data_IF_793004831785
#
_entry.id   IF_793004831785
#
_cell.length_a   1.000
_cell.length_b   1.000
_cell.length_c   1.000
_cell.angle_alpha   90.00
_cell.angle_beta   90.00
_cell.angle_gamma   90.00
#
_symmetry.space_group_name_H-M   'P 1'
#
loop_
_entity.id
_entity.type
_entity.pdbx_description
1 polymer ?
#
# COMPACT_ATOMS: atom_id res chain seq x y z
N UNK A 1 -31.06 3.12 3.90
CA UNK A 1 -30.06 2.22 3.45
C UNK A 1 -28.66 2.68 2.66
N UNK A 2 -27.55 3.20 3.07
CA UNK A 2 -27.01 3.99 2.10
C UNK A 2 -26.21 3.64 1.02
N UNK A 3 -26.68 4.08 -0.56
CA UNK A 3 -26.38 3.18 -1.62
C UNK A 3 -25.28 3.00 -1.57
N UNK A 4 -24.59 1.80 -2.22
CA UNK A 4 -23.22 1.29 -2.39
C UNK A 4 -22.41 0.86 -3.82
N UNK A 5 -21.68 1.89 -4.60
CA UNK A 5 -20.91 1.54 -5.41
C UNK A 5 -19.87 0.81 -4.76
N UNK A 6 -19.40 -0.40 -6.38
CA UNK A 6 -18.25 -1.42 -5.51
C UNK A 6 -16.94 -0.69 -6.14
N UNK A 7 -15.48 -0.32 -5.72
CA UNK A 7 -14.20 -0.09 -6.42
C UNK A 7 -13.74 -1.63 -6.94
N UNK A 8 -13.91 -2.31 -6.33
CA UNK A 8 -13.95 -4.09 -7.07
C UNK A 8 -15.32 -4.70 -6.73
N UNK A 9 -15.30 -5.73 -7.73
CA UNK A 9 -16.40 -6.24 -7.66
C UNK A 9 -16.55 -7.44 -7.23
N UNK A 10 -17.25 -7.76 -6.67
CA UNK A 10 -18.00 -8.90 -5.85
C UNK A 10 -17.26 -10.18 -6.10
N UNK A 11 -17.84 -10.30 -7.61
CA UNK A 11 -17.94 -11.86 -8.25
C UNK A 11 -16.60 -11.55 -9.41
N UNK A 12 -15.60 -10.62 -9.30
CA UNK A 12 -14.54 -10.40 -10.12
C UNK A 12 -13.10 -9.24 -9.27
N UNK A 13 -12.47 -10.03 -8.60
CA UNK A 13 -12.10 -9.22 -7.51
C UNK A 13 -10.83 -8.66 -8.52
N UNK A 14 -10.19 -9.02 -9.57
CA UNK A 14 -9.47 -8.61 -9.97
C UNK A 14 -10.18 -7.58 -10.81
N UNK A 15 -11.23 -6.85 -11.05
CA UNK A 15 -11.99 -6.05 -11.55
C UNK A 15 -11.92 -5.07 -10.80
N UNK A 16 -11.22 -3.84 -10.84
CA UNK A 16 -10.95 -2.47 -10.60
C UNK A 16 -11.83 -1.15 -11.23
N UNK A 17 -13.07 -0.27 -10.60
CA UNK A 17 -13.33 0.88 -10.92
C UNK A 17 -13.04 1.62 -11.76
N UNK A 18 -12.77 1.80 -13.45
CA UNK A 18 -11.47 2.53 -14.11
C UNK A 18 -12.24 4.02 -14.47
N UNK A 19 -13.43 3.48 -15.21
CA UNK A 19 -14.23 4.72 -15.25
C UNK A 19 -15.73 4.89 -15.07
N UNK A 20 -16.44 5.74 -15.30
CA UNK A 20 -17.87 6.43 -15.11
C UNK A 20 -18.11 7.13 -15.83
N UNK A 21 -19.99 6.82 -16.42
CA UNK A 21 -20.76 7.70 -16.76
C UNK A 21 -21.90 7.65 -16.98
N UNK A 22 -22.66 8.35 -16.96
CA UNK A 22 -24.33 8.72 -17.00
C UNK A 22 -24.60 7.85 -18.74
N UNK A 23 -23.53 8.16 -19.67
CA UNK A 23 -23.86 7.98 -21.16
C UNK A 23 -22.92 5.87 -21.21
N UNK A 24 -24.34 5.32 -21.92
CA UNK A 24 -23.90 4.43 -21.89
C UNK A 24 -22.93 4.17 -23.12
N UNK A 25 -22.72 4.91 -23.95
CA UNK A 25 -22.18 4.51 -25.06
C UNK A 25 -21.14 4.96 -25.03
N UNK A 26 -20.73 6.30 -24.52
CA UNK A 26 -19.37 6.69 -24.08
C UNK A 26 -18.67 5.89 -22.88
N UNK A 27 -19.22 4.85 -22.16
CA UNK A 27 -18.43 3.82 -21.25
C UNK A 27 -18.01 2.45 -21.96
N UNK A 28 -18.95 2.31 -23.53
CA UNK A 28 -18.89 1.21 -24.46
C UNK A 28 -17.95 2.07 -25.36
N UNK A 29 -17.69 2.63 -26.00
CA UNK A 29 -16.15 3.56 -25.93
C UNK A 29 -15.21 3.62 -25.43
N UNK A 30 -15.00 3.95 -24.33
CA UNK A 30 -14.19 3.61 -23.46
C UNK A 30 -13.66 2.12 -23.83
N UNK A 31 -14.46 0.95 -23.02
CA UNK A 31 -14.40 -0.52 -23.13
C UNK A 31 -13.46 -0.64 -24.38
N UNK A 32 -13.92 -0.23 -25.21
CA UNK A 32 -13.62 -0.74 -26.70
C UNK A 32 -12.01 -0.64 -26.53
N UNK A 33 -11.83 0.18 -25.94
CA UNK A 33 -10.21 0.89 -25.98
C UNK A 33 -8.82 0.25 -25.23
N UNK A 34 -9.58 -0.53 -24.43
CA UNK A 34 -8.97 -1.74 -23.24
C UNK A 34 -8.37 -2.58 -23.56
N UNK A 35 -7.03 -2.75 -23.23
CA UNK A 35 -6.48 -4.22 -23.79
C UNK A 35 -6.68 -5.48 -23.15
N UNK A 36 -7.10 -5.27 -21.92
CA UNK A 36 -7.58 -5.99 -20.76
C UNK A 36 -9.00 -6.40 -20.55
N UNK A 37 -9.90 -7.45 -19.93
CA UNK A 37 -11.02 -7.97 -19.32
C UNK A 37 -11.71 -6.13 -18.85
N UNK A 38 -13.01 -6.04 -19.81
CA UNK A 38 -13.47 -5.15 -19.34
C UNK A 38 -15.10 -4.94 -18.79
N UNK A 39 -16.08 -5.01 -18.11
CA UNK A 39 -17.10 -5.43 -17.10
C UNK A 39 -17.89 -3.97 -17.05
N UNK A 40 -18.79 -3.94 -17.64
CA UNK A 40 -19.63 -2.27 -17.24
C UNK A 40 -20.99 -3.27 -16.42
N UNK A 41 -21.15 -2.00 -15.38
CA UNK A 41 -22.32 -2.23 -14.08
C UNK A 41 -22.92 -1.36 -14.42
N UNK A 42 -24.27 -1.47 -14.52
CA UNK A 42 -25.01 0.05 -14.25
C UNK A 42 -25.20 -0.15 -12.20
N UNK A 43 -25.54 1.21 -12.03
CA UNK A 43 -25.66 1.73 -10.83
C UNK A 43 -26.86 2.45 -10.85
N UNK A 44 -28.50 2.12 -10.20
CA UNK A 44 -29.46 3.32 -10.02
C UNK A 44 -28.96 4.50 -8.87
N UNK A 45 -28.62 5.68 -8.86
CA UNK A 45 -27.97 6.18 -7.82
C UNK A 45 -29.15 7.44 -7.74
N UNK A 46 -28.90 8.43 -7.68
CA UNK A 46 -29.91 9.99 -8.17
C UNK A 46 -30.25 9.89 -9.27
N UNK A 47 -28.84 8.89 -10.16
CA UNK A 47 -29.17 9.03 -11.61
C UNK A 47 -28.45 7.70 -11.94
N UNK A 48 -29.24 7.24 -13.12
CA UNK A 48 -28.05 6.40 -13.36
C UNK A 48 -27.22 6.11 -13.74
N UNK A 49 -26.12 5.86 -14.06
CA UNK A 49 -24.65 5.63 -14.11
C UNK A 49 -24.35 4.50 -14.41
N UNK A 50 -23.18 4.24 -15.37
CA UNK A 50 -22.40 3.13 -15.97
C UNK A 50 -21.07 2.96 -15.24
N UNK A 51 -20.72 2.06 -15.02
CA UNK A 51 -20.00 2.10 -14.28
C UNK A 51 -18.71 0.80 -15.18
N UNK A 52 -17.36 1.57 -15.82
CA UNK A 52 -16.59 0.48 -16.15
C UNK A 52 -15.24 -0.17 -15.40
N UNK A 53 -15.26 -1.17 -15.25
CA UNK A 53 -14.12 -1.94 -14.52
C UNK A 53 -13.36 -2.72 -15.58
N UNK A 54 -12.28 -2.81 -15.24
CA UNK A 54 -10.86 -3.45 -15.93
C UNK A 54 -10.12 -3.96 -14.65
N UNK A 55 -9.63 -5.30 -15.13
CA UNK A 55 -9.24 -6.67 -14.59
C UNK A 55 -7.56 -5.72 -14.33
N UNK A 56 -6.99 -6.17 -13.06
CA UNK A 56 -5.52 -5.97 -13.10
C UNK A 56 -5.06 -7.08 -14.43
N UNK A 57 -3.93 -6.70 -14.86
CA UNK A 57 -2.60 -7.88 -15.73
C UNK A 57 -2.36 -8.69 -14.78
N UNK A 58 -2.30 -9.82 -14.79
CA UNK A 58 -1.86 -11.10 -15.03
C UNK A 58 -0.40 -11.66 -15.32
N UNK A 59 0.95 -11.27 -14.52
CA UNK A 59 2.19 -12.01 -14.76
C UNK A 59 2.27 -13.37 -14.47
N UNK A 60 1.45 -13.59 -13.83
CA UNK A 60 1.53 -15.68 -13.13
C UNK A 60 1.90 -15.09 -11.82
N UNK A 61 2.75 -15.53 -11.26
CA UNK A 61 2.43 -16.39 -9.93
C UNK A 61 4.21 -14.92 -9.82
N UNK A 62 3.94 -14.61 -8.64
CA UNK A 62 5.32 -13.44 -8.17
C UNK A 62 6.54 -14.28 -7.89
N UNK A 63 6.76 -15.37 -7.51
CA UNK A 63 8.05 -16.29 -7.14
C UNK A 63 8.42 -16.31 -8.41
N UNK A 64 7.84 -16.92 -9.53
CA UNK A 64 8.14 -16.92 -10.97
C UNK A 64 8.70 -15.99 -11.79
N UNK A 65 8.48 -14.33 -11.51
CA UNK A 65 9.39 -13.55 -11.77
C UNK A 65 10.51 -13.63 -12.17
N UNK A 66 11.01 -12.26 -12.91
CA UNK A 66 12.61 -12.40 -13.28
C UNK A 66 12.88 -11.44 -12.57
N UNK A 67 14.20 -11.82 -11.72
CA UNK A 67 14.64 -10.68 -10.58
C UNK A 67 15.84 -10.90 -10.96
N UNK A 68 16.52 -10.95 -12.25
CA UNK A 68 17.76 -9.80 -12.85
C UNK A 68 17.64 -8.47 -12.52
N UNK A 69 18.19 -7.84 -11.27
CA UNK A 69 17.86 -6.83 -10.79
C UNK A 69 19.54 -5.80 -10.61
N UNK A 70 21.05 -6.88 -11.13
CA UNK A 70 22.36 -6.64 -10.71
C UNK A 70 22.29 -5.43 -11.02
N UNK A 71 22.52 -4.85 -12.68
CA UNK A 71 22.76 -4.01 -13.33
C UNK A 71 22.03 -2.66 -12.39
N UNK A 72 20.70 -3.04 -12.24
CA UNK A 72 20.03 -1.53 -11.63
C UNK A 72 20.44 -1.50 -10.12
N UNK A 73 21.26 -2.14 -9.10
CA UNK A 73 20.73 -2.26 -7.82
C UNK A 73 22.75 -1.35 -8.14
N UNK A 74 23.53 -2.12 -8.75
CA UNK A 74 24.80 -1.45 -9.13
C UNK A 74 24.67 -0.10 -9.82
N UNK A 75 23.60 0.71 -10.42
CA UNK A 75 23.86 2.00 -10.32
C UNK A 75 23.87 3.00 -9.31
N UNK A 76 22.63 2.38 -8.30
CA UNK A 76 22.45 3.19 -6.56
C UNK A 76 23.39 3.17 -6.27
N UNK A 77 23.64 4.27 -5.14
CA UNK A 77 24.16 4.43 -4.52
C UNK A 77 24.24 3.38 -3.08
N UNK A 78 25.61 3.48 -2.45
CA UNK A 78 25.66 2.28 -1.76
C UNK A 78 24.45 2.30 -0.55
N UNK A 79 24.04 3.11 -0.15
CA UNK A 79 23.13 3.26 1.06
C UNK A 79 21.61 2.98 0.71
N UNK A 80 21.31 3.31 -0.88
CA UNK A 80 20.14 2.62 -1.51
C UNK A 80 20.35 1.08 -1.80
N UNK A 81 21.73 0.84 -2.72
CA UNK A 81 22.02 -0.63 -3.03
C UNK A 81 21.85 -1.38 -1.36
N UNK A 82 21.93 -1.14 -0.35
CA UNK A 82 21.78 -2.37 0.71
C UNK A 82 20.89 -1.93 1.20
N UNK A 83 20.15 -1.37 1.38
CA UNK A 83 18.63 -1.15 2.16
C UNK A 83 16.97 -2.23 0.96
N UNK A 84 17.77 -1.57 -0.43
CA UNK A 84 17.15 -2.43 -1.64
C UNK A 84 17.56 -3.20 -1.72
N UNK A 85 18.45 -4.60 -1.52
CA UNK A 85 19.25 -5.51 -1.48
C UNK A 85 18.33 -5.91 -0.40
N UNK A 86 17.96 -5.69 0.87
CA UNK A 86 17.23 -6.18 1.89
C UNK A 86 15.64 -6.11 2.00
N UNK A 87 15.46 -5.27 0.99
CA UNK A 87 13.67 -5.01 0.61
C UNK A 87 13.35 -6.00 0.27
N UNK A 88 14.10 -6.30 -1.03
CA UNK A 88 13.92 -7.31 -2.03
C UNK A 88 14.28 -8.96 -1.13
N UNK A 89 15.11 -8.81 -0.55
CA UNK A 89 15.47 -10.52 -0.07
C UNK A 89 13.87 -10.56 1.46
N UNK A 90 13.47 -9.89 1.85
CA UNK A 90 12.37 -9.52 3.01
C UNK A 90 11.20 -10.11 2.18
N UNK A 91 11.27 -9.48 0.80
CA UNK A 91 9.71 -9.62 -0.65
C UNK A 91 9.85 -11.03 -0.78
N UNK A 92 11.25 -11.79 -0.80
CA UNK A 92 10.93 -13.53 -0.94
C UNK A 92 10.98 -14.18 0.12
N UNK A 93 11.13 -13.61 1.20
CA UNK A 93 10.95 -14.58 2.19
C UNK A 93 9.08 -14.36 2.83
N UNK A 94 8.42 -13.28 2.32
CA UNK A 94 7.39 -13.24 2.26
C UNK A 94 6.46 -13.87 1.53
N UNK A 95 7.16 -13.93 0.33
CA UNK A 95 6.63 -15.12 -0.46
C UNK A 95 6.62 -16.53 -0.29
N UNK A 96 7.61 -16.64 0.56
CA UNK A 96 7.38 -18.23 0.58
C UNK A 96 6.84 -18.78 1.97
N UNK A 97 6.72 -17.79 2.91
CA UNK A 97 6.16 -17.81 4.35
C UNK A 97 4.35 -17.89 3.69
N UNK A 98 4.28 -16.83 3.13
CA UNK A 98 2.39 -16.96 2.79
C UNK A 98 1.86 -18.48 1.66
N UNK A 99 3.27 -18.74 0.87
CA UNK A 99 2.88 -20.16 0.37
C UNK A 99 2.39 -20.77 1.66
N UNK A 100 3.77 -21.30 2.44
CA UNK A 100 3.51 -22.39 3.34
C UNK A 100 2.52 -22.28 4.63
N UNK A 101 2.24 -20.90 4.89
CA UNK A 101 0.63 -20.43 5.35
C UNK A 101 -0.64 -20.72 4.97
N UNK A 102 -0.92 -19.85 3.92
CA UNK A 102 -1.95 -20.10 2.96
C UNK A 102 -2.24 -21.08 2.46
N UNK A 103 -1.02 -22.31 1.28
CA UNK A 103 -1.43 -22.86 0.76
C UNK A 103 -1.12 -22.45 -0.74
N UNK A 104 -1.33 -20.85 -0.84
CA UNK A 104 -1.52 -20.17 -1.97
C UNK A 104 -0.68 -19.47 -2.51
N UNK A 105 0.04 -19.36 -3.79
CA UNK A 105 1.13 -18.12 -4.76
C UNK A 105 0.42 -17.38 -4.57
N UNK A 106 0.97 -16.27 -4.44
CA UNK A 106 1.00 -14.66 -4.36
C UNK A 106 0.69 -13.73 -6.11
N UNK A 107 -0.34 -14.13 -6.37
CA UNK A 107 -0.28 -13.33 -7.97
C UNK A 107 0.39 -12.02 -8.13
N UNK A 108 1.05 -11.98 -9.17
CA UNK A 108 1.80 -10.94 -9.59
C UNK A 108 1.02 -9.55 -10.53
N UNK A 109 0.69 -8.62 -10.38
CA UNK A 109 -0.09 -7.64 -11.20
C UNK A 109 1.00 -6.86 -12.33
N UNK A 110 2.25 -7.15 -11.84
CA UNK A 110 3.29 -6.36 -12.47
C UNK A 110 4.61 -6.44 -12.56
N UNK A 111 5.75 -5.95 -12.97
CA UNK A 111 6.78 -6.22 -12.20
C UNK A 111 7.57 -6.01 -11.43
N UNK A 112 8.80 -6.19 -10.28
CA UNK A 112 9.17 -4.99 -9.63
C UNK A 112 10.00 -4.56 -10.10
N UNK A 113 9.56 -3.06 -10.06
CA UNK A 113 10.28 -2.01 -10.69
C UNK A 113 11.24 -1.34 -9.32
N UNK A 114 12.70 -2.07 -9.47
CA UNK A 114 13.56 -1.79 -8.66
C UNK A 114 14.59 -0.18 -8.48
N UNK A 115 14.08 0.37 -9.96
CA UNK A 115 14.81 1.26 -10.06
C UNK A 115 13.54 2.57 -9.55
N UNK A 116 12.68 2.54 -9.05
CA UNK A 116 11.89 2.96 -8.44
C UNK A 116 12.01 3.14 -7.05
N UNK A 117 12.78 2.32 -6.03
CA UNK A 117 12.92 2.00 -4.76
C UNK A 117 13.95 3.53 -3.74
N UNK A 118 15.03 4.06 -4.99
CA UNK A 118 15.78 5.24 -4.62
C UNK A 118 15.01 6.41 -4.35
N UNK A 119 13.66 6.25 -5.19
CA UNK A 119 13.26 7.71 -5.18
C UNK A 119 12.08 7.40 -4.09
N UNK A 120 11.29 5.97 -3.93
CA UNK A 120 10.65 5.56 -2.50
C UNK A 120 11.62 6.25 -1.32
N UNK A 121 12.86 5.90 -1.15
CA UNK A 121 13.53 6.44 -0.17
C UNK A 121 14.02 8.20 0.15
N UNK A 122 13.98 8.47 -1.11
CA UNK A 122 14.31 9.96 -0.85
C UNK A 122 13.05 10.68 -0.93
N UNK A 123 11.81 9.61 -0.27
CA UNK A 123 10.81 10.73 0.51
C UNK A 123 10.99 10.42 1.85
N UNK A 124 11.75 10.29 2.13
CA UNK A 124 11.92 9.51 3.76
C UNK A 124 12.45 10.64 4.23
N UNK A 125 11.87 11.61 5.28
CA UNK A 125 12.29 12.23 6.37
C UNK A 125 13.41 11.88 7.29
N UNK A 126 14.39 11.59 7.11
CA UNK A 126 15.88 10.91 8.00
C UNK A 126 16.12 11.95 9.39
N UNK A 127 15.37 13.02 8.99
CA UNK A 127 15.86 14.01 10.38
C UNK A 127 15.13 13.80 12.10
N UNK A 128 13.79 13.02 11.64
CA UNK A 128 13.20 12.82 12.70
C UNK A 128 13.36 12.12 13.88
N UNK A 129 12.09 11.59 14.58
CA UNK A 129 12.49 10.71 15.43
C UNK A 129 12.30 9.40 15.51
N UNK A 130 12.12 8.31 15.94
CA UNK A 130 12.00 6.43 15.71
C UNK A 130 11.07 6.35 14.93
N UNK A 131 10.05 6.88 15.25
CA UNK A 131 8.46 7.07 14.67
C UNK A 131 8.21 7.57 13.61
N UNK A 132 8.95 9.14 13.15
CA UNK A 132 8.81 9.79 12.05
C UNK A 132 9.86 9.05 11.43
N UNK A 133 11.05 8.80 11.30
CA UNK A 133 11.67 7.85 10.31
C UNK A 133 10.87 6.76 9.94
N UNK A 134 10.53 6.08 11.07
CA UNK A 134 10.08 4.88 10.65
C UNK A 134 8.62 4.81 9.85
N UNK A 135 7.89 5.34 9.92
CA UNK A 135 6.79 5.70 9.66
C UNK A 135 6.85 6.42 8.39
N UNK A 136 7.90 7.42 8.19
CA UNK A 136 7.86 7.85 6.69
C UNK A 136 8.54 6.63 6.09
N UNK A 137 9.53 5.87 6.36
CA UNK A 137 10.22 4.77 5.29
C UNK A 137 9.04 3.97 5.04
N UNK A 138 8.01 3.41 5.79
CA UNK A 138 6.83 2.56 5.67
C UNK A 138 5.68 3.18 4.68
N UNK A 139 5.19 4.57 5.04
CA UNK A 139 4.60 5.19 4.07
C UNK A 139 5.34 5.49 2.55
N UNK A 140 6.14 5.84 2.48
CA UNK A 140 7.06 6.12 1.21
C UNK A 140 7.02 4.79 0.15
N UNK A 141 7.70 3.57 1.37
CA UNK A 141 7.25 2.12 0.00
C UNK A 141 6.45 2.21 -0.41
N UNK A 142 5.19 1.98 0.55
CA UNK A 142 3.81 1.47 0.12
C UNK A 142 3.00 2.35 -0.77
N UNK A 143 3.15 4.16 -0.65
CA UNK A 143 2.76 4.69 -1.62
C UNK A 143 3.70 4.61 -3.04
N UNK A 144 4.83 4.22 -2.78
CA UNK A 144 5.55 3.73 -4.20
C UNK A 144 4.88 3.04 -4.98
N UNK A 145 4.94 1.70 -3.91
CA UNK A 145 4.24 0.39 -4.54
C UNK A 145 4.95 -0.36 -5.54
N UNK A 146 6.37 -0.57 -5.69
CA UNK A 146 7.31 -1.04 -6.53
C UNK A 146 7.24 -2.84 -6.57
N UNK A 147 6.67 -2.70 -5.41
CA UNK A 147 6.68 -4.56 -5.46
C UNK A 147 4.95 -5.34 -6.00
N UNK A 148 5.57 -6.08 -7.18
CA UNK A 148 4.04 -6.50 -7.62
C UNK A 148 2.74 -7.07 -7.10
N UNK A 149 3.05 -7.39 -5.34
CA UNK A 149 2.07 -7.59 -4.26
C UNK A 149 2.99 -7.31 -3.13
N UNK A 150 2.49 -7.62 -2.15
CA UNK A 150 2.88 -7.83 -0.72
C UNK A 150 3.41 -6.49 -0.02
N UNK A 151 3.82 -5.41 -1.13
CA UNK A 151 4.23 -4.14 -0.39
C UNK A 151 3.91 -3.54 1.36
N UNK A 152 2.49 -3.80 1.84
CA UNK A 152 2.18 -3.37 3.11
C UNK A 152 2.95 -4.37 3.92
N UNK A 153 2.98 -5.88 3.84
CA UNK A 153 4.06 -6.63 4.82
C UNK A 153 5.30 -6.37 4.00
N UNK A 154 5.93 -6.38 3.17
CA UNK A 154 7.51 -6.33 3.16
C UNK A 154 7.80 -4.69 3.75
N UNK A 155 7.16 -3.37 3.64
CA UNK A 155 6.89 -2.39 3.98
C UNK A 155 7.28 -2.64 5.66
N UNK A 156 6.45 -3.32 5.87
CA UNK A 156 6.61 -3.58 7.63
C UNK A 156 7.69 -4.47 8.02
N UNK A 157 7.87 -5.49 7.30
CA UNK A 157 8.89 -6.24 7.71
C UNK A 157 10.29 -5.39 7.51
N UNK A 158 10.61 -4.56 6.99
CA UNK A 158 11.34 -3.18 6.94
C UNK A 158 11.70 -2.44 7.68
N UNK A 159 10.07 -1.80 8.30
CA UNK A 159 10.23 -0.98 9.56
C UNK A 159 10.64 -2.12 10.91
N UNK A 160 10.41 -3.10 10.80
CA UNK A 160 11.02 -4.47 11.70
C UNK A 160 12.42 -4.18 11.79
N UNK A 161 13.03 -4.67 10.82
CA UNK A 161 14.65 -4.21 10.80
C UNK A 161 15.12 -3.24 10.93
N UNK A 162 14.11 -1.63 10.65
CA UNK A 162 14.80 -0.22 10.99
C UNK A 162 14.93 0.35 12.80
N UNK A 163 13.44 -0.48 13.22
CA UNK A 163 13.45 -0.61 14.76
C UNK A 163 14.42 -1.65 15.35
N UNK A 164 14.71 -2.80 14.68
CA UNK A 164 16.09 -3.64 15.24
C UNK A 164 17.50 -3.00 15.00
N UNK A 165 17.47 -1.88 14.49
CA UNK A 165 18.59 -1.39 14.36
C UNK A 165 18.86 -0.39 15.10
N UNK A 166 17.80 0.25 15.94
CA UNK A 166 17.72 0.94 17.47
C UNK A 166 17.75 0.33 18.31
N UNK A 167 17.41 -1.11 18.29
CA UNK A 167 17.39 -2.22 19.55
C UNK A 167 17.66 -3.29 18.77
N UNK A 168 18.75 -4.15 19.66
CA UNK A 168 19.26 -5.11 19.10
C UNK A 168 18.02 -6.34 19.60
N UNK A 169 17.16 -6.79 18.60
CA UNK A 169 16.80 -8.25 18.98
C UNK A 169 14.81 -8.04 19.15
N UNK A 170 14.73 -6.66 18.29
CA UNK A 170 13.29 -6.03 18.58
C UNK A 170 12.70 -6.86 17.52
N UNK A 171 11.50 -7.31 18.06
CA UNK A 171 10.55 -8.48 16.94
C UNK A 171 9.52 -7.89 17.08
N UNK A 172 8.99 -7.57 15.22
CA UNK A 172 7.26 -7.14 15.71
C UNK A 172 6.45 -7.63 16.57
N UNK A 173 5.24 -8.25 16.99
CA UNK A 173 5.27 -9.18 17.55
C UNK A 173 4.13 -10.37 16.14
N UNK A 174 4.36 -11.47 16.40
CA UNK A 174 4.13 -12.59 15.33
C UNK A 174 2.04 -11.95 14.95
N UNK A 175 2.37 -11.66 13.88
CA UNK A 175 1.15 -11.61 12.88
C UNK A 175 -0.43 -12.54 13.09
N UNK A 176 0.75 -13.48 14.02
CA UNK A 176 -0.31 -15.09 14.30
C UNK A 176 -0.55 -15.56 15.50
N UNK A 177 -0.05 -14.41 16.69
CA UNK A 177 -0.25 -14.68 17.77
C UNK A 177 -1.67 -15.47 17.96
N UNK A 178 -2.26 -16.09 19.17
CA UNK A 178 -2.94 -16.92 19.78
C UNK A 178 -3.97 -15.58 20.93
N UNK A 179 -3.49 -14.18 20.84
CA UNK A 179 -4.16 -13.04 21.49
C UNK A 179 -4.09 -12.27 19.79
N UNK A 180 -5.59 -12.58 19.22
CA UNK A 180 -5.53 -11.95 18.31
C UNK A 180 -5.61 -10.43 18.21
N UNK A 181 -5.64 -10.05 19.28
CA UNK A 181 -5.11 -8.46 19.72
C UNK A 181 -4.15 -7.50 18.49
N UNK A 182 -3.01 -7.94 18.44
CA UNK A 182 -2.33 -7.45 17.83
C UNK A 182 -2.22 -7.63 16.23
N UNK A 183 -2.85 -8.78 15.42
CA UNK A 183 -3.32 -9.47 14.21
C UNK A 183 -4.28 -8.36 13.97
N UNK A 184 -5.07 -8.24 14.95
CA UNK A 184 -6.70 -7.18 14.77
C UNK A 184 -5.96 -5.80 14.54
N UNK A 185 -5.28 -5.15 14.85
CA UNK A 185 -4.87 -4.00 15.26
C UNK A 185 -4.24 -3.81 13.91
N UNK A 186 -2.61 -4.41 13.65
CA UNK A 186 -2.30 -4.21 12.26
C UNK A 186 -3.21 -4.27 11.05
N UNK A 187 -4.19 -5.26 10.79
CA UNK A 187 -5.15 -5.91 10.41
C UNK A 187 -6.17 -4.26 9.83
N UNK A 188 -6.25 -3.94 10.97
CA UNK A 188 -7.01 -2.29 10.87
C UNK A 188 -6.18 -1.08 10.42
N UNK A 189 -5.17 -0.94 10.89
CA UNK A 189 -4.25 -0.40 10.14
C UNK A 189 -3.83 -0.86 8.90
N UNK A 190 -3.62 -1.68 8.28
CA UNK A 190 -4.04 -2.12 6.60
C UNK A 190 -5.31 -1.64 6.20
N UNK A 191 -6.28 -2.00 6.90
CA UNK A 191 -7.40 -1.62 6.34
C UNK A 191 -7.21 0.07 5.76
N UNK A 192 -7.50 0.96 7.02
CA UNK A 192 -6.81 2.53 6.77
C UNK A 192 -6.40 2.93 5.62
N UNK A 193 -5.14 2.06 6.09
CA UNK A 193 -4.00 2.66 4.74
C UNK A 193 -4.44 2.84 3.16
N UNK A 194 -5.45 0.87 2.75
CA UNK A 194 -5.77 0.84 1.94
C UNK A 194 -6.97 1.64 1.40
N UNK A 195 -7.39 2.23 2.77
CA UNK A 195 -8.56 2.96 2.43
C UNK A 195 -7.89 4.18 1.88
N UNK A 196 -7.12 5.45 2.31
CA UNK A 196 -6.32 6.62 2.17
C UNK A 196 -5.75 6.04 0.53
N UNK A 197 -4.89 5.07 0.42
CA UNK A 197 -4.40 4.43 -0.83
C UNK A 197 -5.14 4.71 -2.41
N UNK A 198 -6.73 4.31 -1.72
CA UNK A 198 -7.78 3.96 -2.57
C UNK A 198 -8.12 5.37 -2.92
N UNK A 199 -8.65 6.32 -2.07
CA UNK A 199 -9.48 7.67 -2.00
C UNK A 199 -8.47 8.61 -2.54
N UNK A 200 -7.19 8.50 -2.66
CA UNK A 200 -5.72 9.21 -2.98
C UNK A 200 -6.12 8.95 -4.48
N UNK A 201 -5.86 7.92 -5.03
CA UNK A 201 -5.70 7.97 -6.55
C UNK A 201 -6.97 7.76 -7.32
N UNK A 202 -8.39 7.75 -6.39
CA UNK A 202 -9.89 8.15 -7.08
C UNK A 202 -10.64 9.23 -6.62
N UNK A 203 -10.07 10.37 -5.69
CA UNK A 203 -10.64 11.74 -5.51
C UNK A 203 -11.64 11.90 -6.12
N UNK A 204 -11.23 12.63 -7.49
CA UNK A 204 -12.04 13.50 -8.14
C UNK A 204 -13.24 12.54 -8.89
N UNK A 205 -12.77 10.69 -8.74
CA UNK A 205 -14.35 10.13 -9.29
C UNK A 205 -15.47 9.64 -7.92
N UNK A 206 -14.09 9.90 -6.50
CA UNK A 206 -15.39 9.69 -5.75
C UNK A 206 -15.97 10.55 -5.17
N UNK A 207 -15.52 11.78 -5.83
CA UNK A 207 -16.51 13.06 -5.51
C UNK A 207 -17.83 12.88 -6.41
N UNK A 208 -17.50 12.26 -7.95
CA UNK A 208 -18.07 12.59 -8.71
C UNK A 208 -19.45 11.16 -8.10
N UNK A 209 -18.85 10.04 -7.85
CA UNK A 209 -20.03 9.16 -7.48
C UNK A 209 -21.20 9.94 -6.01
N UNK A 210 -20.29 10.37 -5.13
CA UNK A 210 -20.68 11.51 -3.95
C UNK A 210 -21.59 12.76 -4.22
N UNK A 211 -21.75 13.19 -5.28
CA UNK A 211 -22.42 13.99 -5.59
C UNK A 211 -23.72 13.51 -6.77
N UNK A 212 -23.51 12.22 -7.06
CA UNK A 212 -24.59 11.16 -7.19
C UNK A 212 -25.19 10.27 -6.31
N UNK A 213 -25.22 10.82 -4.74
CA UNK A 213 -26.31 9.84 -4.10
C UNK A 213 -24.86 8.63 -3.61
N UNK A 214 -23.97 8.44 -3.84
CA UNK A 214 -22.97 7.53 -3.27
C UNK A 214 -22.59 7.49 -2.15
N UNK A 215 -23.52 6.90 -1.20
CA UNK A 215 -22.53 6.85 0.00
C UNK A 215 -21.41 6.15 0.60
N UNK A 216 -21.02 4.81 0.17
CA UNK A 216 -20.07 4.28 0.00
C UNK A 216 -19.05 3.54 -1.13
N UNK A 217 -18.10 3.35 -1.44
CA UNK A 217 -17.49 2.75 -2.25
C UNK A 217 -17.46 1.80 -1.22
N UNK A 218 -17.41 0.69 -1.36
CA UNK A 218 -17.15 -1.08 -0.95
C UNK A 218 -15.88 -1.50 -2.29
N UNK A 219 -14.16 -1.76 -1.38
CA UNK A 219 -13.56 -2.68 -1.73
C UNK A 219 -13.36 -4.17 -1.29
N UNK A 220 -12.69 -4.87 -1.95
CA UNK A 220 -12.35 -5.92 -1.91
C UNK A 220 -11.76 -6.07 -0.08
N UNK A 221 -11.64 -7.49 0.39
CA UNK A 221 -11.16 -7.46 1.78
C UNK A 221 -12.29 -7.17 2.62
N UNK A 222 -13.63 -6.54 2.40
CA UNK A 222 -14.45 -6.17 3.27
C UNK A 222 -14.23 -4.81 3.29
N UNK A 223 -13.24 -4.09 2.63
CA UNK A 223 -13.18 -3.00 3.09
C UNK A 223 -14.64 -1.70 2.42
N UNK A 224 -15.23 -0.91 3.44
CA UNK A 224 -15.69 0.01 3.24
C UNK A 224 -15.55 1.34 3.20
N UNK A 225 -15.65 2.59 2.01
CA UNK A 225 -15.37 3.76 2.33
C UNK A 225 -16.26 4.89 2.13
N UNK A 226 -16.53 5.14 3.31
CA UNK A 226 -17.89 6.21 3.52
C UNK A 226 -17.30 7.78 3.09
N UNK A 227 -17.76 7.84 1.52
CA UNK A 227 -17.52 9.29 1.32
C UNK A 227 -17.57 10.58 2.04
N UNK A 228 -18.50 10.59 2.82
CA UNK A 228 -18.44 11.67 3.13
C UNK A 228 -17.38 11.63 4.40
N UNK A 229 -16.46 10.84 4.70
CA UNK A 229 -15.71 11.03 5.74
C UNK A 229 -14.29 11.20 5.45
N UNK A 230 -13.98 11.67 4.01
CA UNK A 230 -12.84 12.06 2.86
C UNK A 230 -13.08 13.62 2.24
N UNK A 231 -12.26 14.36 2.35
CA UNK A 231 -12.38 15.61 1.17
C UNK A 231 -11.98 14.92 -0.40
N UNK A 232 -13.12 15.16 -0.90
CA UNK A 232 -13.37 14.89 -2.28
C UNK A 232 -13.30 16.07 -3.38
N UNK A 233 -13.31 17.21 -2.69
CA UNK A 233 -13.11 18.29 -3.77
C UNK A 233 -12.19 18.64 -4.12
N UNK A 234 -11.14 18.27 -3.84
CA UNK A 234 -9.35 18.65 -4.14
C UNK A 234 -9.01 18.67 -5.53
N UNK A 235 -8.57 19.33 -6.28
CA UNK A 235 -7.58 19.04 -7.52
C UNK A 235 -6.81 18.00 -7.30
N UNK A 236 -6.46 17.37 -8.75
CA UNK A 236 -6.27 15.44 -8.36
C UNK A 236 -4.29 16.17 -7.79
N UNK A 237 -3.85 16.92 -8.14
CA UNK A 237 -2.11 16.99 -7.57
C UNK A 237 -2.55 17.23 -5.88
N UNK A 238 -3.53 18.18 -5.56
CA UNK A 238 -3.41 18.72 -3.92
C UNK A 238 -3.78 17.50 -3.58
N UNK A 239 -4.92 16.37 -3.93
CA UNK A 239 -5.43 15.38 -2.93
C UNK A 239 -4.42 14.63 -2.97
N UNK A 240 -3.41 14.07 -4.22
CA UNK A 240 -2.23 13.35 -4.27
C UNK A 240 -1.40 13.57 -3.15
N UNK A 241 -1.06 14.87 -2.85
CA UNK A 241 -0.07 15.25 -1.89
C UNK A 241 -0.91 14.87 -0.58
N UNK A 242 -2.00 15.96 -0.05
CA UNK A 242 -2.56 15.74 1.11
C UNK A 242 -2.91 14.21 1.69
N UNK A 243 -3.22 12.95 0.73
CA UNK A 243 -3.59 11.26 1.27
C UNK A 243 -2.73 11.21 1.04
N UNK A 244 -1.31 11.30 0.61
CA UNK A 244 0.11 10.82 1.00
C UNK A 244 0.88 11.34 2.33
N UNK A 245 0.07 12.73 2.98
CA UNK A 245 0.68 12.82 4.13
C UNK A 245 -0.06 12.36 5.21
N UNK A 246 -1.57 12.36 5.24
CA UNK A 246 -2.54 11.68 5.93
C UNK A 246 -2.05 9.98 6.06
N UNK A 247 -1.57 9.33 4.92
CA UNK A 247 -0.83 7.77 4.71
C UNK A 247 0.29 8.18 5.94
N UNK A 248 0.97 9.12 5.94
CA UNK A 248 2.71 9.06 6.71
C UNK A 248 1.97 8.85 7.75
N UNK A 249 1.06 10.45 8.12
CA UNK A 249 1.05 10.30 9.79
C UNK A 249 0.24 8.91 9.93
N UNK A 250 -0.75 8.14 9.56
CA UNK A 250 -1.06 6.98 10.12
C UNK A 250 0.03 6.16 10.22
N UNK A 251 1.29 6.01 9.23
CA UNK A 251 2.21 5.06 9.80
C UNK A 251 3.22 5.68 10.60
N UNK A 252 3.24 7.09 10.98
CA UNK A 252 3.91 7.05 12.17
C UNK A 252 3.27 6.96 13.19
N UNK A 253 2.19 7.15 13.28
CA UNK A 253 1.39 6.64 14.66
C UNK A 253 1.13 5.21 15.01
N UNK A 254 0.82 4.62 13.53
CA UNK A 254 1.54 3.17 13.97
C UNK A 254 2.50 2.62 14.56
N UNK A 255 4.14 3.62 14.15
CA UNK A 255 5.21 2.95 14.86
C UNK A 255 5.17 3.51 15.90
N UNK A 256 4.38 4.51 16.20
CA UNK A 256 4.59 4.79 17.83
C UNK A 256 4.23 3.82 18.40
N UNK A 257 2.56 3.04 18.19
CA UNK A 257 1.98 2.51 18.73
C UNK A 257 2.82 1.37 18.94
N UNK A 258 3.52 0.82 18.08
CA UNK A 258 3.91 -0.86 18.13
C UNK A 258 5.40 -0.33 19.21
N UNK A 259 5.89 0.99 19.37
CA UNK A 259 6.72 0.99 20.28
C UNK A 259 6.37 1.41 21.92
N UNK A 260 5.19 1.65 21.76
CA UNK A 260 4.37 1.89 23.29
C UNK A 260 3.63 0.38 23.38
N UNK A 261 3.43 -0.27 22.77
CA UNK A 261 3.18 -1.72 23.21
C UNK A 261 3.93 -2.90 23.68
N UNK A 262 4.87 -3.04 22.61
CA UNK A 262 6.50 -3.33 23.14
C UNK A 262 7.09 -2.83 24.62
N UNK A 263 7.12 -1.59 24.86
CA UNK A 263 7.63 -1.19 25.81
C UNK A 263 8.55 -0.56 25.87
N UNK A 264 9.12 -0.24 24.62
CA UNK A 264 10.34 0.79 23.91
C UNK A 264 9.71 1.94 23.63
N UNK A 265 9.24 2.38 24.78
CA UNK A 265 8.85 4.17 25.11
C UNK A 265 9.79 4.91 24.67
N UNK A 266 11.18 4.56 25.19
CA UNK A 266 12.22 5.70 25.29
C UNK A 266 12.41 5.93 23.80
N UNK A 267 12.55 4.72 22.82
CA UNK A 267 12.45 5.27 21.66
C UNK A 267 11.61 6.42 21.06
N UNK A 268 10.51 6.30 21.71
CA UNK A 268 9.17 7.53 20.89
C UNK A 268 9.61 9.05 20.50
N UNK A 269 11.26 9.40 21.62
CA UNK A 269 11.64 10.61 21.57
C UNK A 269 13.47 10.58 20.82
N UNK A 270 13.62 9.48 20.67
CA UNK A 270 15.12 9.10 20.46
C UNK A 270 15.08 9.71 18.74
N UNK A 271 16.32 10.22 18.26
CA UNK A 271 16.39 10.34 17.14
C UNK A 271 16.40 9.21 15.98
N UNK A 272 15.75 9.55 14.66
CA UNK A 272 15.73 8.33 14.21
C UNK A 272 17.17 8.51 13.78
N UNK A 273 17.37 6.89 12.55
CA UNK A 273 18.78 6.76 12.21
C UNK A 273 18.52 7.44 10.79
N UNK A 274 19.56 8.18 10.62
CA UNK A 274 19.88 8.78 9.27
C UNK A 274 20.36 7.24 8.22
N UNK A 275 20.14 7.48 6.49
CA UNK A 275 19.40 6.91 5.92
C UNK A 275 21.18 6.49 5.92
N UNK A 276 22.64 6.38 6.11
CA UNK A 276 23.52 6.04 6.28
C UNK A 276 24.09 4.83 7.25
N UNK A 277 23.21 5.46 8.32
CA UNK A 277 23.19 4.66 9.67
C UNK A 277 22.29 3.91 9.56
N UNK A 278 21.30 3.90 9.08
CA UNK A 278 20.50 2.67 8.48
C UNK A 278 20.76 1.59 7.89
N UNK A 279 21.28 1.48 6.75
CA UNK A 279 22.33 1.24 5.65
C UNK A 279 23.34 0.91 6.44
N UNK A 280 24.55 1.03 7.43
CA UNK A 280 25.38 0.38 8.35
C UNK A 280 24.62 -0.75 9.20
N UNK A 281 23.97 -0.44 9.98
CA UNK A 281 23.14 -1.55 10.41
C UNK A 281 22.96 -3.02 9.62
N UNK A 282 21.68 -2.03 8.87
CA UNK A 282 21.67 -3.40 7.75
C UNK A 282 22.80 -4.18 7.59
N UNK A 283 23.87 -4.13 7.26
CA UNK A 283 24.91 -4.30 6.77
C UNK A 283 25.83 -5.31 7.89
N UNK A 284 25.56 -5.15 9.01
CA UNK A 284 26.18 -5.55 9.98
C UNK A 284 25.18 -7.13 10.94
N UNK A 285 23.95 -7.21 10.14
CA UNK A 285 22.86 -7.57 10.87
C UNK A 285 22.87 -8.97 9.98
N UNK A 286 22.22 -9.92 11.05
CA UNK A 286 22.36 -11.77 10.10
C UNK A 286 21.49 -11.58 8.64
#
# INVERSE_FOLDING_TARGET
>A
MGTTVYYHLPDHNRCSLTFLNPDLERVEAEAATATDETRIREYDLDETIYALYTASPELGVAADLDYDFDADIERMDRYNQTITIRLLGLFRTILDQTYEEESTRLRAYKQVEVDEIPDALSYVDWSGTVPEVGGSLLSSLILKHTLPNANHRTSLALLELYLQAHEYGFDLPEMATEEFRWQTWVNNYIRDSKRLLTVRRNNKKFHYLWKLGCDTVARKDGIRIHLDSYGLDMPKHEAYNYYADEHEQLCVELTRTILDKENHRDLLSEPGLGKAQFATRLEEMP
#
